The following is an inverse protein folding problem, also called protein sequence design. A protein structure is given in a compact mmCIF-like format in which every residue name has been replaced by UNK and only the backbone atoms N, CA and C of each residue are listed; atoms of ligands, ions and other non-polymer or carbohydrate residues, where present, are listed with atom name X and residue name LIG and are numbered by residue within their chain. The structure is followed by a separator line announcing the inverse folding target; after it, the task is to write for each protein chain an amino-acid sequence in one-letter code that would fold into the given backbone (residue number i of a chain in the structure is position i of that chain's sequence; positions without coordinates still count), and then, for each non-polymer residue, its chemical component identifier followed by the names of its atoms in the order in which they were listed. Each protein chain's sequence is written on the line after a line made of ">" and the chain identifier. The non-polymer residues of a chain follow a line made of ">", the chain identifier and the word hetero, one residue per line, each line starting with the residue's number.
data_IF_982872395097
#
_entry.id   IF_982872395097
#
_cell.length_a   1.000
_cell.length_b   1.000
_cell.length_c   1.000
_cell.angle_alpha   90.00
_cell.angle_beta   90.00
_cell.angle_gamma   90.00
#
_symmetry.space_group_name_H-M   'P 1'
#
loop_
_entity.id
_entity.type
_entity.pdbx_description
1 polymer ?
#
# COMPACT_ATOMS: atom_id res chain seq x y z
N UNK A 1 -11.17 11.60 -1.31
CA UNK A 1 -10.68 11.39 -1.07
C UNK A 1 -10.36 11.28 0.38
N UNK A 2 -10.79 10.32 1.11
CA UNK A 2 -9.96 10.78 2.71
C UNK A 2 -9.22 9.59 3.41
N UNK A 3 -8.02 9.49 4.03
CA UNK A 3 -7.21 8.22 4.83
C UNK A 3 -7.82 8.28 6.28
N UNK A 4 -7.99 7.03 6.83
CA UNK A 4 -8.60 7.02 8.17
C UNK A 4 -7.07 6.60 8.37
N UNK A 5 -6.33 7.38 9.82
CA UNK A 5 -5.77 7.10 10.28
C UNK A 5 -4.05 8.23 9.73
N UNK A 6 -2.96 8.09 10.51
CA UNK A 6 -1.76 8.74 9.70
C UNK A 6 -0.83 7.67 8.96
N UNK A 7 -0.58 8.69 8.10
CA UNK A 7 0.35 7.39 6.97
C UNK A 7 1.51 7.29 7.75
N UNK A 8 1.80 6.24 7.21
CA UNK A 8 3.34 5.37 8.15
C UNK A 8 4.67 4.95 6.57
N UNK A 9 4.21 4.74 5.47
CA UNK A 9 4.87 4.11 4.29
C UNK A 9 3.28 4.44 2.93
N UNK A 10 4.42 4.43 2.44
CA UNK A 10 3.81 4.68 0.97
C UNK A 10 4.45 3.79 -0.44
N UNK A 11 4.12 3.35 -1.25
CA UNK A 11 4.89 2.58 -2.52
C UNK A 11 3.76 2.96 -3.79
N UNK A 12 4.84 3.10 -4.87
CA UNK A 12 3.85 3.28 -5.89
C UNK A 12 4.59 2.12 -7.57
N UNK A 13 3.54 1.57 -8.10
CA UNK A 13 3.89 1.06 -9.11
C UNK A 13 3.08 1.41 -10.48
N UNK A 14 3.47 1.51 -11.56
CA UNK A 14 3.29 1.80 -13.30
C UNK A 14 3.16 1.50 -13.82
N UNK A 15 2.18 0.58 -14.62
CA UNK A 15 2.40 -0.45 -15.20
C UNK A 15 1.29 -0.33 -16.41
N UNK A 16 1.76 -0.59 -17.51
CA UNK A 16 1.07 -0.34 -18.91
C UNK A 16 -0.29 0.87 -18.49
N UNK A 17 -0.32 1.92 -18.05
CA UNK A 17 -0.95 3.14 -17.91
C UNK A 17 -2.07 3.25 -16.81
N UNK A 18 -1.27 1.98 -15.98
CA UNK A 18 -2.21 2.08 -14.38
C UNK A 18 -1.08 2.88 -13.26
N UNK A 19 -1.52 3.57 -13.04
CA UNK A 19 -0.50 4.03 -11.61
C UNK A 19 -1.34 3.51 -10.24
N UNK A 20 -0.64 2.26 -9.49
CA UNK A 20 -1.03 1.59 -8.28
C UNK A 20 -0.37 2.53 -7.30
N UNK A 21 -1.09 3.26 -6.67
CA UNK A 21 -0.13 3.69 -5.34
C UNK A 21 -1.31 2.92 -3.61
N UNK A 22 -0.19 2.44 -3.08
CA UNK A 22 -0.57 1.57 -1.81
C UNK A 22 -0.31 2.59 -0.81
N UNK A 23 -1.14 2.57 0.46
CA UNK A 23 -0.59 3.82 1.59
C UNK A 23 -0.59 2.84 2.56
N UNK A 24 -0.18 3.17 3.39
CA UNK A 24 -0.09 1.67 4.95
C UNK A 24 -0.51 3.34 5.90
N UNK A 25 -1.79 2.76 6.37
CA UNK A 25 -1.91 3.89 7.77
C UNK A 25 -2.20 3.19 9.18
N UNK A 26 -1.75 3.75 9.91
CA UNK A 26 -2.24 3.61 11.18
C UNK A 26 -3.52 4.17 11.73
N UNK A 27 -4.44 3.55 12.04
CA UNK A 27 -5.73 4.48 12.56
C UNK A 27 -5.89 3.78 14.13
N UNK A 28 -4.78 3.22 15.03
CA UNK A 28 -4.56 2.73 16.56
C UNK A 28 -4.14 3.51 17.09
N UNK A 29 -3.45 4.46 17.75
CA UNK A 29 -2.84 4.97 18.31
C UNK A 29 -1.45 4.48 19.48
N UNK A 30 -2.26 3.14 19.62
CA UNK A 30 -1.78 1.94 20.76
C UNK A 30 -1.14 1.03 19.94
N UNK A 31 -1.29 1.13 18.91
CA UNK A 31 -0.47 -0.10 17.81
C UNK A 31 0.59 0.48 17.18
N UNK A 32 2.04 -0.13 17.40
CA UNK A 32 3.05 0.17 16.81
C UNK A 32 2.92 -0.05 15.20
N UNK A 33 3.18 0.74 14.33
CA UNK A 33 3.10 0.28 13.02
C UNK A 33 1.38 0.59 11.98
N UNK A 34 1.64 0.39 11.04
CA UNK A 34 0.34 0.62 10.35
C UNK A 34 -0.51 -0.84 10.33
N UNK A 35 -1.74 -0.70 10.41
CA UNK A 35 -2.60 -2.06 10.67
C UNK A 35 -3.82 -2.01 9.43
N UNK A 36 -3.67 -0.87 8.28
CA UNK A 36 -4.69 -0.16 7.03
C UNK A 36 -3.61 -0.16 6.24
N UNK A 37 -4.02 -0.75 4.91
CA UNK A 37 -3.80 -0.42 3.96
C UNK A 37 -4.71 -0.29 3.22
N UNK A 38 -4.57 1.23 1.68
CA UNK A 38 -5.53 2.05 1.03
C UNK A 38 -4.36 1.22 0.13
N UNK A 39 -5.24 0.54 -1.30
CA UNK A 39 -5.00 0.57 -2.51
C UNK A 39 -5.63 1.84 -3.23
N UNK A 40 -5.02 3.06 -4.24
CA UNK A 40 -5.62 3.45 -5.01
C UNK A 40 -4.94 3.02 -6.81
N UNK A 41 -6.17 3.21 -7.56
CA UNK A 41 -5.59 2.68 -9.11
C UNK A 41 -6.01 4.06 -9.72
N UNK A 42 -5.21 4.64 -10.81
CA UNK A 42 -5.35 5.63 -11.18
C UNK A 42 -4.81 5.57 -12.92
N UNK A 43 -6.14 5.65 -13.60
CA UNK A 43 -5.63 5.14 -14.92
C UNK A 43 -4.99 6.81 -15.52
N UNK A 44 -4.56 6.38 -17.05
CA UNK A 44 -4.29 7.62 -17.54
C UNK A 44 -4.72 8.65 -17.52
N UNK A 45 -5.97 8.30 -18.12
CA UNK A 45 -6.97 9.58 -18.06
C UNK A 45 -7.17 10.07 -17.07
N UNK A 46 -7.23 9.66 -16.07
CA UNK A 46 -7.03 10.69 -14.70
C UNK A 46 -6.08 11.10 -14.77
N UNK A 47 -4.57 11.05 -14.50
CA UNK A 47 -3.23 12.01 -15.10
C UNK A 47 -3.37 12.98 -15.71
N UNK A 48 -3.73 12.76 -16.98
CA UNK A 48 -4.15 13.60 -18.14
C UNK A 48 -5.15 14.88 -17.97
N UNK A 49 -6.19 14.42 -17.34
CA UNK A 49 -7.55 15.35 -16.96
C UNK A 49 -7.75 15.70 -15.82
N UNK A 50 -6.69 16.11 -14.72
CA UNK A 50 -6.58 15.68 -13.15
C UNK A 50 -7.16 16.78 -12.94
N UNK A 51 -7.62 17.68 -13.20
CA UNK A 51 -8.36 19.45 -12.95
C UNK A 51 -9.94 18.90 -13.17
N UNK A 52 -10.70 18.02 -14.29
CA UNK A 52 -11.70 17.83 -14.34
C UNK A 52 -12.19 16.49 -13.21
N UNK A 53 -11.67 15.85 -12.39
CA UNK A 53 -11.26 15.34 -10.98
C UNK A 53 -11.65 15.83 -9.78
N UNK A 54 -10.83 17.31 -9.77
CA UNK A 54 -11.08 18.08 -8.80
C UNK A 54 -12.60 17.82 -8.17
N UNK A 55 -12.47 17.96 -7.10
CA UNK A 55 -14.18 18.42 -6.38
C UNK A 55 -14.25 20.43 -5.40
N UNK A 56 -12.78 20.96 -5.33
CA UNK A 56 -12.54 21.74 -5.03
C UNK A 56 -11.33 22.32 -5.75
N UNK A 57 -11.31 23.87 -5.21
CA UNK A 57 -10.29 24.72 -5.38
C UNK A 57 -9.18 23.99 -4.54
N UNK A 58 -8.88 23.58 -3.82
CA UNK A 58 -8.20 22.60 -2.41
C UNK A 58 -7.52 21.52 -3.49
N UNK A 59 -7.88 21.20 -4.56
CA UNK A 59 -7.37 19.90 -5.43
C UNK A 59 -7.92 18.43 -4.38
N UNK A 60 -9.16 18.55 -3.79
CA UNK A 60 -9.68 17.18 -3.24
C UNK A 60 -9.92 16.43 -4.41
N UNK A 61 -9.91 15.79 -4.80
CA UNK A 61 -10.41 14.66 -5.87
C UNK A 61 -11.72 13.84 -5.47
N UNK A 62 -12.50 14.02 -6.41
CA UNK A 62 -14.05 13.25 -6.26
C UNK A 62 -13.66 11.92 -6.50
N UNK A 63 -14.25 11.15 -5.48
CA UNK A 63 -14.54 9.86 -5.28
C UNK A 63 -14.61 8.85 -6.36
N UNK A 64 -15.11 9.24 -7.14
CA UNK A 64 -15.51 8.32 -8.45
C UNK A 64 -14.44 8.39 -9.23
N UNK A 65 -13.50 9.82 -9.27
CA UNK A 65 -12.85 9.59 -10.10
C UNK A 65 -11.37 8.24 -10.10
N UNK A 66 -11.42 8.29 -8.70
CA UNK A 66 -10.16 6.92 -7.87
C UNK A 66 -10.90 5.61 -7.59
N UNK A 67 -10.35 4.51 -8.19
CA UNK A 67 -10.64 3.36 -7.68
C UNK A 67 -9.62 3.38 -6.32
N UNK A 68 -10.59 2.61 -5.20
CA UNK A 68 -10.34 3.01 -3.72
C UNK A 68 -10.21 1.21 -3.48
N UNK A 69 -9.34 0.64 -2.81
CA UNK A 69 -9.54 -0.39 -1.68
C UNK A 69 -9.09 -0.06 -0.79
N UNK A 70 -10.21 -0.41 0.67
CA UNK A 70 -9.29 -0.21 2.23
C UNK A 70 -9.69 -1.77 2.71
N UNK A 71 -7.66 -2.21 2.94
CA UNK A 71 -8.01 -3.48 3.63
C UNK A 71 -7.02 -3.35 5.29
N UNK A 72 -7.50 -4.21 5.95
CA UNK A 72 -6.52 -4.42 7.23
C UNK A 72 -5.33 -5.58 7.04
N UNK A 73 -4.36 -5.15 8.16
CA UNK A 73 -3.59 -5.81 8.11
C UNK A 73 -3.38 -6.61 9.11
N UNK A 74 -3.11 -8.19 9.22
CA UNK A 74 -3.12 -8.81 10.87
C UNK A 74 -1.96 -8.54 11.33
N UNK A 75 -0.96 -8.03 10.58
CA UNK A 75 0.11 -7.95 11.34
C UNK A 75 0.48 -6.28 11.11
N UNK A 76 0.82 -5.06 12.16
CA UNK A 76 1.83 -4.14 11.96
C UNK A 76 2.69 -4.41 10.89
N UNK A 77 2.81 -3.13 10.12
CA UNK A 77 3.93 -2.83 9.37
C UNK A 77 4.28 -1.67 9.42
N UNK A 78 5.79 -1.34 9.04
CA UNK A 78 6.42 0.01 8.85
C UNK A 78 7.02 0.40 7.80
N UNK A 79 7.27 -0.95 6.82
CA UNK A 79 7.79 -0.63 5.60
C UNK A 79 6.94 -1.31 4.43
N UNK A 80 7.13 -0.16 3.52
CA UNK A 80 5.87 -1.20 2.35
C UNK A 80 6.96 -1.20 1.09
N UNK A 81 6.93 -1.82 0.09
CA UNK A 81 7.03 -1.45 -1.33
C UNK A 81 6.13 -2.60 -2.31
N UNK A 82 5.88 -2.23 -3.94
CA UNK A 82 4.89 -2.71 -4.11
C UNK A 82 6.16 -3.38 -5.42
N UNK A 83 5.57 -4.93 -5.92
CA UNK A 83 6.35 -5.65 -7.23
C UNK A 83 5.83 -5.51 -8.00
N UNK A 84 5.92 -7.05 -9.40
CA UNK A 84 4.92 -6.96 -10.26
C UNK A 84 4.23 -7.95 -9.56
N UNK A 85 3.24 -7.94 -10.68
CA UNK A 85 1.58 -8.49 -10.32
C UNK A 85 0.84 -8.41 -8.86
N UNK A 86 1.01 -7.37 -8.58
CA UNK A 86 0.40 -6.93 -7.35
C UNK A 86 0.56 -7.62 -5.89
N UNK A 87 2.07 -7.81 -6.20
CA UNK A 87 2.36 -8.33 -5.07
C UNK A 87 2.91 -7.43 -4.17
N UNK A 88 2.97 -7.42 -2.62
CA UNK A 88 3.81 -6.67 -1.98
C UNK A 88 4.12 -7.07 -0.82
N UNK A 89 5.61 -6.19 -0.56
CA UNK A 89 6.52 -6.58 0.23
C UNK A 89 6.13 -5.49 1.28
N UNK A 90 6.23 -6.12 2.67
CA UNK A 90 6.07 -5.13 3.37
C UNK A 90 6.79 -5.53 4.61
N UNK A 91 7.35 -4.74 5.92
CA UNK A 91 8.14 -5.27 6.71
C UNK A 91 7.42 -5.38 7.94
N UNK A 92 7.17 -5.86 8.58
CA UNK A 92 6.66 -6.35 9.81
C UNK A 92 7.00 -5.37 11.21
N UNK A 93 6.13 -4.59 11.78
CA UNK A 93 6.71 -3.36 12.92
C UNK A 93 6.96 -3.93 14.13
N UNK A 94 6.36 -5.27 14.43
CA UNK A 94 7.33 -5.98 15.66
C UNK A 94 8.03 -7.30 15.55
N UNK A 95 8.37 -8.37 14.53
CA UNK A 95 9.04 -8.91 14.25
C UNK A 95 10.02 -8.45 13.37
N UNK A 96 9.99 -7.49 12.52
CA UNK A 96 11.03 -7.04 11.57
C UNK A 96 11.01 -8.18 10.35
N UNK A 97 10.45 -9.02 10.45
CA UNK A 97 10.65 -10.47 9.39
C UNK A 97 10.12 -9.35 7.81
N UNK A 98 10.24 -9.92 6.89
CA UNK A 98 9.64 -9.44 5.60
C UNK A 98 8.36 -10.17 4.91
N UNK A 99 7.03 -9.41 4.75
CA UNK A 99 5.85 -10.25 4.59
C UNK A 99 5.44 -9.93 3.07
N UNK A 100 4.87 -10.75 2.34
CA UNK A 100 5.21 -10.98 1.46
C UNK A 100 3.08 -10.75 1.40
N UNK A 101 2.49 -10.12 1.09
CA UNK A 101 1.07 -10.01 0.49
C UNK A 101 0.71 -10.24 -0.90
N UNK A 102 -0.26 -11.01 -1.11
CA UNK A 102 -1.13 -10.69 -2.59
C UNK A 102 -2.39 -9.86 -2.50
N UNK A 103 -2.36 -8.53 -3.38
CA UNK A 103 -3.30 -7.80 -3.32
C UNK A 103 -4.37 -8.71 -3.97
N UNK A 104 -5.73 -8.52 -3.62
CA UNK A 104 -7.21 -8.53 -4.45
C UNK A 104 -7.47 -8.11 -5.09
N UNK A 105 -8.07 -8.84 -5.97
CA UNK A 105 -8.53 -8.06 -7.97
C UNK A 105 -9.87 -7.15 -7.26
N UNK A 106 -9.64 -5.96 -7.53
CA UNK A 106 -10.22 -5.13 -7.54
C UNK A 106 -12.16 -5.17 -8.12
N UNK A 107 -11.84 -5.94 -9.60
CA UNK A 107 -13.21 -6.14 -10.50
C UNK A 107 -13.88 -7.61 -10.21
N UNK A 108 -13.33 -8.31 -9.03
CA UNK A 108 -14.01 -9.47 -7.95
C UNK A 108 -15.22 -8.85 -7.13
N UNK A 109 -15.82 -9.61 -6.63
CA UNK A 109 -16.76 -9.44 -5.45
C UNK A 109 -16.20 -9.56 -4.49
N UNK A 110 -15.39 -8.67 -3.79
CA UNK A 110 -14.88 -9.16 -2.44
C UNK A 110 -15.72 -9.24 -1.30
N UNK A 111 -15.17 -10.35 -0.50
CA UNK A 111 -15.88 -10.39 1.00
C UNK A 111 -15.29 -9.63 1.70
N UNK A 112 -16.21 -9.97 2.91
CA UNK A 112 -15.03 -8.96 4.18
C UNK A 112 -13.99 -9.77 4.86
N UNK A 113 -14.06 -10.70 4.38
CA UNK A 113 -12.23 -11.98 4.88
C UNK A 113 -11.40 -11.63 4.17
N UNK A 114 -11.33 -11.24 2.37
CA UNK A 114 -10.53 -10.91 1.43
C UNK A 114 -9.97 -9.55 1.47
N UNK A 115 -10.58 -9.01 2.77
CA UNK A 115 -10.15 -7.11 3.21
C UNK A 115 -9.27 -7.30 3.63
N UNK A 116 -9.25 -8.55 4.44
CA UNK A 116 -8.13 -8.63 5.65
C UNK A 116 -7.04 -9.53 5.38
N UNK A 117 -5.76 -8.93 4.89
CA UNK A 117 -4.69 -9.49 4.84
C UNK A 117 -3.76 -10.20 5.70
N UNK A 118 -3.58 -11.27 5.14
CA UNK A 118 -2.56 -12.12 5.46
C UNK A 118 -1.26 -12.17 4.84
N UNK A 119 -0.40 -12.36 5.70
CA UNK A 119 1.39 -12.49 5.19
C UNK A 119 0.79 -14.12 3.92
N UNK A 120 1.79 -14.48 2.48
CA UNK A 120 1.46 -15.54 1.98
C UNK A 120 2.86 -16.19 2.54
N UNK A 121 3.13 -15.06 2.47
CA UNK A 121 5.06 -15.83 2.80
C UNK A 121 5.94 -14.32 3.53
N UNK A 122 6.75 -15.47 4.47
CA UNK A 122 7.54 -14.74 5.41
C UNK A 122 8.93 -14.67 5.29
N UNK A 123 9.91 -13.96 5.30
CA UNK A 123 11.09 -14.08 4.95
C UNK A 123 12.33 -13.52 6.34
N UNK A 124 12.97 -13.99 6.83
CA UNK A 124 14.08 -12.95 7.77
C UNK A 124 14.14 -11.21 6.77
N UNK A 125 14.05 -10.79 7.81
CA UNK A 125 14.25 -9.44 7.79
C UNK A 125 15.64 -8.38 8.25
N UNK A 126 15.81 -7.36 9.06
CA UNK A 126 16.68 -6.90 9.72
C UNK A 126 16.35 -6.72 11.56
N UNK A 127 17.36 -6.38 11.71
CA UNK A 127 17.46 -6.09 13.12
C UNK A 127 16.96 -4.49 13.67
N UNK A 128 17.15 -3.47 12.71
CA UNK A 128 17.29 -2.22 13.00
C UNK A 128 15.83 -1.13 13.37
N UNK A 129 15.67 -0.92 14.22
CA UNK A 129 14.62 -0.06 14.49
C UNK A 129 13.67 0.44 13.40
N UNK A 130 12.48 0.43 13.04
CA UNK A 130 11.89 1.11 11.91
C UNK A 130 12.19 -0.03 10.78
N UNK A 131 12.35 0.66 9.48
CA UNK A 131 12.70 0.04 8.35
C UNK A 131 11.83 0.65 6.95
N UNK A 132 12.46 1.22 5.90
CA UNK A 132 11.73 1.11 4.77
C UNK A 132 12.29 -0.42 3.78
N UNK A 133 11.51 -0.25 2.98
CA UNK A 133 11.71 -1.27 1.35
C UNK A 133 11.81 -0.66 0.29
N UNK A 134 12.45 -1.23 -0.02
CA UNK A 134 12.83 -0.89 -1.94
C UNK A 134 13.17 -2.01 -2.54
N UNK A 135 12.28 -1.72 -3.60
CA UNK A 135 12.52 -2.79 -4.65
C UNK A 135 13.16 -2.47 -5.80
N UNK A 136 13.91 -3.18 -6.14
CA UNK A 136 15.01 -2.95 -6.97
C UNK A 136 14.45 -2.45 -8.97
N UNK A 137 14.28 -1.26 -9.32
CA UNK A 137 14.08 -1.40 -10.87
C UNK A 137 13.32 -1.99 -11.29
N UNK A 138 14.31 -3.67 -11.81
CA UNK A 138 14.03 -4.71 -12.46
C UNK A 138 13.12 -5.82 -11.44
N UNK A 139 12.54 -5.63 -10.25
CA UNK A 139 12.07 -6.56 -9.29
C UNK A 139 12.86 -7.79 -8.90
N UNK A 140 13.64 -7.68 -9.31
CA UNK A 140 14.32 -9.12 -8.65
C UNK A 140 15.70 -8.73 -6.76
N UNK A 141 15.55 -7.76 -6.82
CA UNK A 141 16.41 -7.33 -5.28
C UNK A 141 15.04 -6.61 -4.40
N UNK A 142 14.94 -6.90 -3.23
CA UNK A 142 14.72 -6.15 -2.41
C UNK A 142 15.42 -5.66 -1.21
N UNK A 143 15.27 -4.65 -0.68
CA UNK A 143 16.66 -4.25 0.10
C UNK A 143 15.63 -3.81 1.16
N UNK A 144 15.93 -3.93 2.58
CA UNK A 144 15.26 -3.63 3.75
C UNK A 144 16.28 -2.43 4.67
N UNK A 145 16.33 -1.42 4.98
CA UNK A 145 17.18 -0.68 5.76
C UNK A 145 16.25 0.15 6.42
N UNK A 146 17.32 0.60 7.66
CA UNK A 146 17.14 2.02 8.64
C UNK A 146 17.64 3.07 8.41
N UNK A 147 16.81 4.75 8.29
CA UNK A 147 17.66 5.91 8.67
C UNK A 147 18.86 5.57 9.59
#
# INVERSE_FOLDING_TARGET
>A
LSLSGKTQALAANVNNHITTLLVACNNNAQLFGSNLLYKFVFTDDFIRDIQFHYKSSMCDIKEDSVRTLKMGLRHAICGLAIGEGEVVYALSASTRRLLIFTLPDMEKKLRKIDLLLSPTSEFPGHNLPGGNLLVSPHLKWLLSYAP
#
